data_IF_454885246455
#
_entry.id   IF_454885246455
#
_cell.length_a   1.000
_cell.length_b   1.000
_cell.length_c   1.000
_cell.angle_alpha   90.00
_cell.angle_beta   90.00
_cell.angle_gamma   90.00
#
_symmetry.space_group_name_H-M   'P 1'
#
loop_
_entity.id
_entity.type
_entity.pdbx_description
1 polymer ?
#
# COMPACT_ATOMS: atom_id res chain seq x y z
N UNK A 1 -25.05 32.94 14.37
CA UNK A 1 -25.28 32.10 13.37
C UNK A 1 -24.22 31.15 13.07
N UNK A 2 -22.77 31.87 12.81
CA UNK A 2 -21.62 30.96 12.20
C UNK A 2 -21.63 29.63 12.63
N UNK A 3 -21.53 29.05 13.80
CA UNK A 3 -21.59 27.91 14.39
C UNK A 3 -22.59 26.81 14.33
N UNK A 4 -23.63 27.37 13.70
CA UNK A 4 -24.86 26.45 13.17
C UNK A 4 -24.39 25.69 12.25
N UNK A 5 -23.74 26.94 11.38
CA UNK A 5 -23.51 26.40 9.60
C UNK A 5 -22.25 25.91 9.48
N UNK A 6 -21.37 25.43 10.82
CA UNK A 6 -20.10 24.74 10.38
C UNK A 6 -20.48 23.83 11.54
N UNK A 7 -21.17 23.41 12.07
CA UNK A 7 -22.04 22.07 12.39
C UNK A 7 -22.66 21.01 11.22
N UNK A 8 -23.24 21.88 10.53
CA UNK A 8 -24.19 21.59 9.31
C UNK A 8 -23.26 20.78 8.79
N UNK A 9 -22.03 21.75 8.19
CA UNK A 9 -21.44 20.97 6.96
C UNK A 9 -20.22 19.73 7.54
N UNK A 10 -20.34 19.95 8.57
CA UNK A 10 -19.68 18.58 9.10
C UNK A 10 -20.50 17.36 9.14
N UNK A 11 -21.63 17.67 9.80
CA UNK A 11 -22.69 16.50 9.44
C UNK A 11 -22.80 15.98 7.97
N UNK A 12 -22.74 16.89 7.11
CA UNK A 12 -23.13 17.21 5.48
C UNK A 12 -22.08 15.89 5.28
N UNK A 13 -20.70 16.34 5.74
CA UNK A 13 -19.53 15.54 4.90
C UNK A 13 -19.57 14.26 5.65
N UNK A 14 -19.62 14.26 6.38
CA UNK A 14 -19.70 12.70 7.49
C UNK A 14 -20.70 11.36 6.88
N UNK A 15 -22.04 12.46 6.64
CA UNK A 15 -22.93 11.61 5.92
C UNK A 15 -22.56 11.40 4.47
N UNK A 16 -21.57 12.10 3.86
CA UNK A 16 -21.68 11.44 2.23
C UNK A 16 -20.24 10.36 2.75
N UNK A 17 -19.37 10.48 2.80
CA UNK A 17 -18.68 9.53 3.53
C UNK A 17 -19.16 8.41 3.90
N UNK A 18 -20.01 8.61 4.87
CA UNK A 18 -20.61 7.11 5.42
C UNK A 18 -21.28 6.65 4.37
N UNK A 19 -21.96 7.21 3.20
CA UNK A 19 -23.26 6.75 2.45
C UNK A 19 -21.97 6.20 1.18
N UNK A 20 -20.52 6.88 0.73
CA UNK A 20 -19.69 6.35 0.27
C UNK A 20 -19.19 4.80 0.79
N UNK A 21 -19.16 4.89 1.90
CA UNK A 21 -18.31 3.43 2.80
C UNK A 21 -19.22 2.19 2.84
N UNK A 22 -21.02 2.30 2.74
CA UNK A 22 -21.64 1.67 2.57
C UNK A 22 -22.02 1.27 1.15
N UNK A 23 -21.87 2.18 0.03
CA UNK A 23 -22.89 1.72 -1.32
C UNK A 23 -21.38 1.79 -2.38
N UNK A 24 -20.37 2.25 -1.87
CA UNK A 24 -18.95 2.10 -2.59
C UNK A 24 -17.81 1.84 -1.64
N UNK A 25 -17.89 0.88 -1.32
CA UNK A 25 -16.94 0.18 0.17
C UNK A 25 -15.52 0.00 -0.43
N UNK A 26 -15.16 -0.54 -1.69
CA UNK A 26 -13.84 -0.47 -2.28
C UNK A 26 -13.07 0.73 -2.60
N UNK A 27 -13.76 1.58 -3.78
CA UNK A 27 -13.41 3.31 -3.58
C UNK A 27 -13.13 3.44 -2.24
N UNK A 28 -14.03 3.48 -1.15
CA UNK A 28 -13.77 4.30 0.00
C UNK A 28 -12.49 4.29 0.17
N UNK A 29 -12.27 2.69 0.26
CA UNK A 29 -10.92 2.11 1.64
C UNK A 29 -9.71 2.46 0.54
N UNK A 30 -10.11 2.44 -1.02
CA UNK A 30 -8.65 2.91 -1.87
C UNK A 30 -8.44 4.27 -1.40
N UNK A 31 -9.06 5.23 -1.50
CA UNK A 31 -9.43 6.42 -1.49
C UNK A 31 -8.31 6.88 -0.22
N UNK A 32 -9.42 6.12 1.13
CA UNK A 32 -8.35 6.36 2.36
C UNK A 32 -7.04 6.32 2.56
N UNK A 33 -6.60 4.67 1.75
CA UNK A 33 -5.32 4.81 2.27
C UNK A 33 -4.53 4.76 0.91
N UNK A 34 -5.00 5.29 -0.25
CA UNK A 34 -4.19 6.13 -0.90
C UNK A 34 -3.77 7.63 -0.15
N UNK A 35 -4.55 8.55 0.62
CA UNK A 35 -4.34 9.51 1.46
C UNK A 35 -3.39 9.25 2.21
N UNK A 36 -3.29 7.88 3.23
CA UNK A 36 -2.48 7.59 4.42
C UNK A 36 -1.56 6.50 4.11
N UNK A 37 -1.10 6.42 2.62
CA UNK A 37 -0.17 5.36 1.86
C UNK A 37 1.32 5.64 2.72
N UNK A 38 1.37 6.44 3.12
CA UNK A 38 2.81 6.44 4.38
C UNK A 38 2.69 5.72 5.69
N UNK A 39 1.49 5.57 6.25
CA UNK A 39 1.26 4.92 7.36
C UNK A 39 0.56 3.40 7.00
N UNK A 40 0.09 2.92 5.68
CA UNK A 40 0.12 1.76 5.20
C UNK A 40 1.07 0.55 4.88
N UNK A 41 1.20 -0.30 5.00
CA UNK A 41 2.22 -1.02 5.37
C UNK A 41 2.09 -2.19 4.53
N UNK A 42 1.59 -2.58 3.43
CA UNK A 42 1.97 -3.53 2.42
C UNK A 42 2.51 -4.74 2.30
N UNK A 43 3.29 -5.20 3.29
CA UNK A 43 4.15 -6.59 3.41
C UNK A 43 3.31 -7.32 4.87
N UNK A 44 2.48 -6.15 5.62
CA UNK A 44 1.60 -6.77 6.33
C UNK A 44 0.23 -6.92 6.37
N UNK A 45 0.10 -5.82 5.76
CA UNK A 45 -1.66 -6.11 5.32
C UNK A 45 -2.19 -6.70 4.11
N UNK A 46 -0.97 -6.76 3.11
CA UNK A 46 -1.57 -7.88 2.22
C UNK A 46 -1.42 -9.52 2.33
N UNK A 47 -0.62 -9.57 3.75
CA UNK A 47 -0.80 -11.19 3.51
C UNK A 47 -2.21 -11.82 4.65
N UNK A 48 -2.61 -10.60 4.68
CA UNK A 48 -4.46 -10.59 4.77
C UNK A 48 -4.68 -10.78 6.22
N UNK A 49 -6.44 -11.23 6.19
CA UNK A 49 -7.00 -10.30 8.11
C UNK A 49 -6.30 -11.17 9.36
N UNK A 50 -5.41 -12.55 9.56
CA UNK A 50 -4.65 -13.15 10.41
C UNK A 50 -3.85 -11.99 10.87
N UNK A 51 -2.56 -11.79 9.59
CA UNK A 51 -1.58 -10.89 9.78
C UNK A 51 -1.78 -9.41 10.35
N UNK A 52 -3.30 -8.87 9.89
CA UNK A 52 -3.59 -7.26 10.35
C UNK A 52 -4.20 -7.93 11.62
N UNK A 53 -4.59 -8.81 12.29
CA UNK A 53 -5.22 -8.91 13.40
C UNK A 53 -3.93 -9.08 14.52
N UNK A 54 -3.04 -9.67 14.50
CA UNK A 54 -2.16 -9.90 15.42
C UNK A 54 -0.89 -9.15 15.26
N UNK A 55 -0.86 -8.10 14.03
CA UNK A 55 -0.10 -6.39 14.61
C UNK A 55 -1.01 -5.86 15.14
N UNK A 56 -2.65 -5.53 15.09
CA UNK A 56 -3.34 -4.80 15.55
C UNK A 56 -3.22 -4.99 17.25
N UNK A 57 -3.02 -6.49 18.11
CA UNK A 57 -2.90 -7.45 18.96
C UNK A 57 -1.77 -6.51 19.58
N UNK A 58 -0.39 -6.54 19.02
CA UNK A 58 0.49 -6.39 19.38
C UNK A 58 0.66 -4.65 19.78
N UNK A 59 0.12 -3.84 18.58
CA UNK A 59 -0.22 -2.45 18.82
C UNK A 59 -0.76 -1.86 20.16
N UNK A 60 -2.14 -2.81 20.61
CA UNK A 60 -2.78 -2.86 21.55
C UNK A 60 -1.96 -2.76 22.66
N UNK A 61 -0.95 -3.91 22.72
CA UNK A 61 -0.17 -4.06 24.10
C UNK A 61 0.63 -2.79 24.41
N UNK A 62 1.27 -2.42 23.34
CA UNK A 62 2.40 -1.45 23.51
C UNK A 62 1.18 0.15 23.75
N UNK A 63 0.44 0.44 23.39
CA UNK A 63 -0.43 1.11 24.12
C UNK A 63 -0.66 1.04 25.47
N UNK A 64 -1.67 -0.44 26.11
CA UNK A 64 -1.04 -0.40 27.28
C UNK A 64 -0.01 -0.15 28.13
N UNK A 65 1.13 -0.87 27.67
CA UNK A 65 2.50 -0.25 27.87
C UNK A 65 2.84 1.35 28.04
N UNK A 66 2.32 2.32 27.66
CA UNK A 66 2.50 3.70 27.31
C UNK A 66 3.47 3.70 26.38
N UNK A 67 4.30 2.61 25.45
CA UNK A 67 4.88 2.62 24.72
C UNK A 67 4.92 3.04 22.83
N UNK A 68 3.58 3.12 23.29
CA UNK A 68 3.11 3.46 21.51
C UNK A 68 3.61 4.80 20.59
N UNK A 69 4.40 4.84 19.64
CA UNK A 69 4.75 5.99 18.82
C UNK A 69 4.04 6.82 18.17
N UNK A 70 3.83 7.97 17.93
CA UNK A 70 2.97 8.72 17.34
C UNK A 70 2.75 8.18 15.59
N UNK A 71 3.87 7.53 15.28
CA UNK A 71 3.86 6.95 13.74
C UNK A 71 3.10 5.23 13.85
N UNK A 72 3.19 4.52 15.07
CA UNK A 72 2.28 3.75 15.60
C UNK A 72 1.07 3.79 15.72
N UNK A 73 0.41 4.82 16.42
CA UNK A 73 -0.64 5.63 16.61
C UNK A 73 -1.49 5.65 14.44
N UNK A 74 -0.83 6.34 14.10
CA UNK A 74 -1.19 6.60 12.58
C UNK A 74 -1.31 5.15 11.73
N UNK A 75 -0.35 4.03 12.15
CA UNK A 75 -0.67 2.51 11.49
C UNK A 75 -1.96 2.06 12.62
N UNK A 76 -2.10 2.15 13.28
CA UNK A 76 -3.40 1.92 14.45
C UNK A 76 -4.32 1.95 13.58
N UNK A 77 -4.14 3.29 13.21
CA UNK A 77 -6.07 3.41 12.26
C UNK A 77 -6.29 3.22 11.30
N UNK A 78 -5.06 2.68 10.70
CA UNK A 78 -4.97 2.16 8.85
C UNK A 78 -5.79 0.84 8.87
N UNK A 79 -4.69 0.07 10.29
CA UNK A 79 -4.67 -1.63 10.59
C UNK A 79 -6.39 -1.61 10.96
N UNK A 80 -6.89 -0.58 11.72
CA UNK A 80 -8.37 -1.13 12.24
C UNK A 80 -9.38 -1.02 10.87
N UNK A 81 -8.91 0.13 9.91
CA UNK A 81 -10.04 0.08 8.65
C UNK A 81 -9.67 -0.96 7.84
N UNK A 82 -8.14 -1.41 7.83
CA UNK A 82 -7.99 -2.66 6.84
C UNK A 82 -8.56 -3.86 7.66
N UNK A 83 -8.83 -4.09 9.22
CA UNK A 83 -9.28 -5.26 9.53
C UNK A 83 -10.80 -5.49 9.12
N UNK A 84 -11.46 -4.20 9.14
CA UNK A 84 -12.50 -4.16 8.74
C UNK A 84 -13.06 -4.32 7.23
N UNK A 85 -12.30 -4.12 6.28
CA UNK A 85 -11.93 -4.16 5.15
C UNK A 85 -12.37 -5.53 4.95
N UNK A 86 -11.49 -6.89 5.44
CA UNK A 86 -11.18 -7.79 5.53
C UNK A 86 -12.70 -8.83 6.00
N UNK A 87 -13.45 -7.86 6.69
CA UNK A 87 -14.52 -8.19 7.79
C UNK A 87 -15.64 -8.45 6.69
N UNK A 88 -15.21 -7.15 5.89
CA UNK A 88 -16.53 -7.31 4.86
C UNK A 88 -16.61 -7.97 3.54
N UNK A 89 -15.32 -9.01 3.46
CA UNK A 89 -15.11 -9.87 2.53
C UNK A 89 -14.42 -9.11 1.28
N UNK A 90 -13.07 -7.97 1.62
CA UNK A 90 -12.68 -7.44 0.67
C UNK A 90 -11.17 -8.10 0.70
N UNK A 91 -10.40 -8.22 0.04
CA UNK A 91 -8.93 -8.16 0.17
C UNK A 91 -7.90 -6.90 -0.29
N UNK A 92 -6.63 -7.19 0.15
CA UNK A 92 -5.24 -6.68 -0.27
C UNK A 92 -4.39 -7.63 -1.15
N UNK A 93 -4.34 -6.70 -2.25
CA UNK A 93 -2.97 -7.99 -3.16
C UNK A 93 -2.01 -7.37 -2.69
N UNK A 94 -0.87 -8.52 -3.18
CA UNK A 94 0.68 -7.96 -3.45
C UNK A 94 0.82 -6.87 -3.92
N UNK A 95 1.81 -5.77 -3.78
CA UNK A 95 2.59 -4.94 -4.82
C UNK A 95 2.71 -5.77 -6.03
N UNK A 96 2.28 -5.18 -7.55
CA UNK A 96 2.84 -6.03 -8.60
C UNK A 96 3.30 -5.02 -9.55
N UNK A 97 4.92 -5.84 -10.12
CA UNK A 97 5.93 -4.69 -10.70
C UNK A 97 5.55 -4.13 -12.17
N UNK A 98 4.32 -4.85 -12.59
CA UNK A 98 3.48 -4.06 -13.96
C UNK A 98 2.42 -3.31 -13.79
N UNK A 99 1.59 -4.10 -12.53
CA UNK A 99 -0.06 -3.58 -12.60
C UNK A 99 -0.05 -2.42 -11.73
N UNK A 100 1.21 -2.23 -9.90
CA UNK A 100 0.43 -1.20 -9.04
C UNK A 100 0.63 -0.09 -9.90
N UNK A 101 0.10 0.89 -9.22
CA UNK A 101 0.21 1.94 -9.40
C UNK A 101 1.18 2.97 -8.74
N UNK A 102 2.42 4.36 -8.73
CA UNK A 102 2.80 4.75 -8.17
C UNK A 102 2.70 5.19 -6.49
N UNK A 103 1.59 5.88 -6.62
CA UNK A 103 0.65 6.74 -5.34
C UNK A 103 -0.50 6.05 -5.24
N UNK A 104 -1.18 5.26 -5.90
CA UNK A 104 -2.76 5.26 -5.71
C UNK A 104 -3.00 3.98 -5.75
N UNK A 105 -4.07 3.54 -5.18
CA UNK A 105 -4.83 2.36 -4.84
C UNK A 105 -5.35 1.74 -6.30
N UNK A 106 -5.21 0.77 -6.53
CA UNK A 106 -5.98 0.48 -8.21
C UNK A 106 -7.01 -0.68 -7.52
N UNK A 107 -8.37 -0.69 -7.87
CA UNK A 107 -9.40 -1.32 -7.43
C UNK A 107 -9.33 -2.53 -8.42
N UNK A 108 -9.80 -3.74 -8.04
CA UNK A 108 -10.00 -4.88 -8.50
C UNK A 108 -11.18 -6.10 -8.01
N UNK A 109 -12.09 -6.18 -8.85
CA UNK A 109 -13.56 -6.75 -8.86
C UNK A 109 -13.35 -6.75 -6.66
N UNK A 110 -13.07 -7.41 -5.90
CA UNK A 110 -13.08 -7.67 -4.39
C UNK A 110 -11.62 -7.42 -3.80
N UNK A 111 -10.71 -6.79 -4.49
CA UNK A 111 -9.50 -6.32 -3.75
C UNK A 111 -8.85 -4.89 -4.13
N UNK A 112 -7.98 -4.70 -3.11
CA UNK A 112 -7.63 -3.56 -3.58
C UNK A 112 -5.91 -3.79 -4.18
N UNK A 113 -5.32 -3.66 -5.01
CA UNK A 113 -3.52 -3.53 -5.37
C UNK A 113 -3.06 -2.50 -4.93
N UNK A 114 -2.28 -2.78 -3.90
CA UNK A 114 -1.31 -1.71 -3.35
C UNK A 114 -0.14 -0.73 -4.23
N UNK A 115 -0.35 0.51 -4.23
CA UNK A 115 0.87 1.82 -4.57
C UNK A 115 2.18 1.08 -4.27
N UNK A 116 2.99 1.34 -5.03
CA UNK A 116 5.02 1.07 -4.81
C UNK A 116 5.11 1.81 -3.50
N UNK A 117 4.49 3.21 -3.26
CA UNK A 117 4.61 3.76 -1.91
C UNK A 117 4.33 3.15 -0.83
N UNK A 118 3.41 1.81 -0.94
CA UNK A 118 2.74 1.27 0.15
C UNK A 118 3.63 0.53 0.90
N UNK A 119 5.01 0.24 -0.30
CA UNK A 119 6.28 -0.69 0.73
C UNK A 119 7.18 0.65 1.30
N UNK A 120 7.16 0.07 2.62
CA UNK A 120 8.46 1.18 3.20
C UNK A 120 9.54 1.46 2.49
N UNK A 121 10.13 2.98 2.65
CA UNK A 121 11.58 2.74 1.69
C UNK A 121 11.71 3.01 0.39
N UNK A 122 10.11 3.24 -0.37
CA UNK A 122 9.72 3.72 -1.57
C UNK A 122 9.41 4.93 -1.74
N UNK A 123 10.20 5.62 -2.38
CA UNK A 123 9.81 7.24 -2.36
C UNK A 123 8.90 7.31 -3.71
N UNK A 124 8.13 8.29 -3.82
CA UNK A 124 7.02 8.76 -4.66
C UNK A 124 7.89 8.95 -6.29
N UNK A 125 9.27 9.00 -5.84
CA UNK A 125 10.01 8.95 -6.96
C UNK A 125 10.62 8.01 -8.01
N UNK A 126 11.20 7.60 -6.73
CA UNK A 126 11.37 5.91 -7.69
C UNK A 126 9.93 5.13 -7.74
N UNK A 127 8.99 5.06 -7.32
CA UNK A 127 7.97 4.58 -7.67
C UNK A 127 7.13 5.13 -9.29
N UNK A 128 7.56 6.76 -9.30
CA UNK A 128 7.41 6.57 -10.34
C UNK A 128 8.34 6.59 -11.40
N UNK A 129 9.68 6.28 -11.53
CA UNK A 129 10.61 5.78 -12.23
C UNK A 129 10.11 4.37 -12.88
N UNK A 130 9.98 3.67 -12.05
CA UNK A 130 9.41 2.16 -11.95
C UNK A 130 8.29 2.29 -12.80
N UNK A 131 7.07 3.09 -12.87
CA UNK A 131 6.14 2.88 -13.68
C UNK A 131 6.14 3.57 -14.79
N UNK A 132 7.26 4.48 -14.94
CA UNK A 132 7.40 5.09 -16.41
C UNK A 132 8.15 4.02 -17.08
N UNK A 133 9.55 3.49 -16.98
CA UNK A 133 10.35 2.98 -17.13
C UNK A 133 9.92 1.28 -18.05
N UNK A 134 8.62 0.52 -17.07
CA UNK A 134 7.91 -0.38 -17.76
C UNK A 134 6.76 0.10 -18.97
N UNK A 135 6.89 1.46 -19.32
CA UNK A 135 5.93 1.49 -20.19
C UNK A 135 6.33 2.03 -21.71
N UNK A 136 7.83 1.29 -21.55
CA UNK A 136 8.89 1.21 -22.81
C UNK A 136 9.19 -0.29 -22.75
N UNK A 137 8.45 -1.04 -22.28
CA UNK A 137 8.56 -2.52 -22.44
C UNK A 137 8.08 -3.45 -21.04
N UNK A 138 8.41 -4.98 -20.90
CA UNK A 138 8.73 -5.74 -19.74
C UNK A 138 10.08 -5.97 -19.55
N UNK A 139 10.62 -6.08 -18.29
CA UNK A 139 11.73 -5.88 -18.14
C UNK A 139 12.58 -7.06 -18.45
N UNK A 140 14.15 -7.14 -18.90
CA UNK A 140 14.38 -8.61 -18.96
C UNK A 140 15.16 -9.26 -17.76
N UNK A 141 15.60 -8.53 -16.80
CA UNK A 141 16.32 -8.48 -15.43
C UNK A 141 15.95 -7.28 -14.59
N UNK A 142 16.54 -8.19 -13.18
CA UNK A 142 16.69 -7.18 -12.14
C UNK A 142 17.64 -6.00 -12.27
N UNK A 143 18.76 -6.37 -13.23
CA UNK A 143 20.01 -5.26 -13.67
C UNK A 143 19.15 -4.21 -14.32
N UNK A 144 18.40 -4.51 -15.51
CA UNK A 144 17.03 -4.21 -16.45
C UNK A 144 16.59 -3.49 -15.77
N UNK A 145 15.64 -3.42 -14.70
CA UNK A 145 15.14 -2.81 -13.85
C UNK A 145 15.57 -1.69 -13.18
N UNK A 146 16.97 -2.14 -12.48
CA UNK A 146 17.49 -1.21 -11.55
C UNK A 146 18.26 -0.04 -12.97
N UNK A 147 18.71 -0.37 -13.77
CA UNK A 147 19.16 0.81 -14.72
C UNK A 147 17.85 1.61 -15.42
N UNK A 148 16.78 1.05 -15.88
CA UNK A 148 16.16 1.76 -16.66
C UNK A 148 15.11 2.57 -15.17
N UNK A 149 14.76 2.27 -14.65
CA UNK A 149 14.29 3.00 -13.39
C UNK A 149 14.96 4.01 -12.30
N UNK A 150 16.10 3.97 -12.64
CA UNK A 150 17.58 4.61 -12.16
C UNK A 150 17.18 4.32 -10.19
N UNK A 151 17.25 2.82 -9.96
CA UNK A 151 16.94 2.34 -8.81
C UNK A 151 18.17 2.28 -7.91
N UNK A 152 18.08 2.61 -6.69
CA UNK A 152 18.91 2.33 -5.54
C UNK A 152 18.96 0.51 -5.30
N UNK A 153 20.50 0.08 -5.27
CA UNK A 153 20.36 -1.49 -4.32
C UNK A 153 19.03 -1.55 -3.40
N UNK A 154 18.92 -0.50 -1.95
CA UNK A 154 17.96 -0.63 -1.32
C UNK A 154 16.39 -0.98 -2.04
N UNK A 155 16.30 -0.05 -2.42
CA UNK A 155 15.06 -0.28 -3.17
C UNK A 155 14.89 -1.69 -4.00
N UNK A 156 15.50 -1.73 -4.76
CA UNK A 156 15.80 -3.47 -5.56
C UNK A 156 15.42 -4.73 -4.63
N UNK A 157 16.37 -3.95 -3.25
CA UNK A 157 15.82 -5.35 -2.18
C UNK A 157 14.57 -5.37 -1.42
N UNK A 158 14.26 -3.87 -1.63
CA UNK A 158 13.11 -4.18 -1.25
C UNK A 158 11.92 -4.50 -1.51
N UNK A 159 11.83 -4.57 -3.01
CA UNK A 159 11.29 -4.74 -4.43
C UNK A 159 11.21 -6.77 -4.23
N UNK A 160 12.57 -7.03 -4.18
CA UNK A 160 12.78 -8.44 -4.04
C UNK A 160 11.62 -9.16 -2.41
N UNK A 161 12.55 -8.44 -1.63
CA UNK A 161 11.61 -9.25 -0.09
C UNK A 161 10.27 -9.54 -0.24
N UNK A 162 9.53 -8.43 -1.07
CA UNK A 162 8.15 -7.92 -1.00
C UNK A 162 7.54 -9.05 -1.97
N UNK A 163 8.45 -9.56 -2.48
CA UNK A 163 8.60 -10.70 -4.06
C UNK A 163 7.78 -9.98 -5.41
N UNK A 164 8.13 -8.98 -5.20
CA UNK A 164 7.32 -8.36 -6.90
C UNK A 164 8.18 -8.37 -7.73
N UNK A 165 9.84 -9.19 -7.64
CA UNK A 165 10.92 -9.49 -8.42
C UNK A 165 10.69 -11.01 -8.74
N UNK A 166 9.90 -11.72 -8.76
CA UNK A 166 9.54 -13.40 -8.76
C UNK A 166 9.69 -13.44 -9.89
N UNK A 167 10.38 -14.29 -10.53
CA UNK A 167 10.29 -14.76 -11.68
C UNK A 167 11.49 -13.93 -13.29
N UNK A 168 11.80 -12.52 -12.50
CA UNK A 168 13.00 -11.99 -13.31
C UNK A 168 14.27 -12.52 -12.76
N UNK A 169 15.32 -12.48 -14.02
CA UNK A 169 16.68 -12.92 -14.35
C UNK A 169 17.34 -11.99 -13.15
N UNK A 170 18.49 -12.44 -12.67
CA UNK A 170 19.36 -11.45 -12.14
C UNK A 170 19.68 -10.15 -12.72
N UNK A 171 20.32 -10.96 -14.41
CA UNK A 171 21.27 -10.14 -15.15
C UNK A 171 20.33 -10.97 -16.47
N UNK A 172 20.92 -9.67 -17.43
CA UNK A 172 20.81 -10.39 -18.71
C UNK A 172 22.14 -11.02 -19.31
N UNK A 173 23.28 -11.16 -18.89
CA UNK A 173 24.19 -11.61 -18.89
C UNK A 173 23.64 -12.98 -18.70
N UNK A 174 23.56 -13.86 -20.07
CA UNK A 174 24.13 -15.29 -20.33
C UNK A 174 25.13 -16.08 -19.72
N UNK A 175 25.71 -16.43 -18.46
CA UNK A 175 26.36 -17.29 -18.02
C UNK A 175 26.90 -18.31 -19.07
N UNK A 176 28.08 -18.01 -19.47
CA UNK A 176 28.88 -18.66 -20.55
C UNK A 176 29.24 -20.04 -19.87
N UNK A 177 29.09 -20.22 -18.43
CA UNK A 177 29.92 -21.11 -17.78
C UNK A 177 28.81 -21.79 -16.39
N UNK A 178 28.02 -22.93 -17.05
CA UNK A 178 27.25 -23.27 -16.52
C UNK A 178 27.64 -24.89 -16.48
#
# INVERSE_FOLDING_TARGET
MLFRSHATAYVMMAYRIAFCKVHYPLAFYAAYFSIRAAEFDADIISKGKLAVRDKLDEIIELEKQKKLSVKDKGFQVVLELAWEMYLRGFSVEKVDLYKSNADKFILHEKSLLPPFTALTGISTMAANNIVQARLEGEFTSIDDLKKRASLSTPIVERLREHGCLDGLQESDQISLFS
#
